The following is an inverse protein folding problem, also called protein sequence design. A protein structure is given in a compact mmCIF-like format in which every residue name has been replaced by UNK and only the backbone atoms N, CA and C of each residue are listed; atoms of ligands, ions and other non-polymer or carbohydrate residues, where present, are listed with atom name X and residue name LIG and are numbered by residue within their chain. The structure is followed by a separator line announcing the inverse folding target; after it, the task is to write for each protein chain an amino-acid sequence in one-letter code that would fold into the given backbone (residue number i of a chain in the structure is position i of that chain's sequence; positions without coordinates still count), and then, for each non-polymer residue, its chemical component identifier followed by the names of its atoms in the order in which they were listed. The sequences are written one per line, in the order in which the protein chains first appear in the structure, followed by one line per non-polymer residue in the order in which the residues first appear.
data_IF_710505062991
#
_entry.id   IF_710505062991
#
_cell.length_a   1.000
_cell.length_b   1.000
_cell.length_c   1.000
_cell.angle_alpha   90.00
_cell.angle_beta   90.00
_cell.angle_gamma   90.00
#
_symmetry.space_group_name_H-M   'P 1'
#
loop_
_entity.id
_entity.type
_entity.pdbx_description
1 polymer ?
#
# COMPACT_ATOMS: atom_id res chain seq x y z
N UNK A 1 -10.64 45.66 -22.74
CA UNK A 1 -10.80 45.88 -21.00
C UNK A 1 -11.03 44.33 -20.54
N UNK A 2 -10.71 43.72 -20.28
CA UNK A 2 -10.44 42.25 -19.28
C UNK A 2 -11.17 42.68 -18.05
N UNK A 3 -12.74 42.29 -18.03
CA UNK A 3 -13.08 42.16 -16.18
C UNK A 3 -12.44 41.67 -15.57
N UNK A 4 -12.00 42.40 -14.57
CA UNK A 4 -11.71 42.05 -12.92
C UNK A 4 -12.60 40.80 -12.39
N UNK A 5 -12.26 39.32 -12.54
CA UNK A 5 -12.91 38.67 -12.11
C UNK A 5 -12.58 38.98 -10.09
N UNK A 6 -14.08 38.64 -9.74
CA UNK A 6 -14.61 39.31 -8.52
C UNK A 6 -13.60 38.13 -7.79
N UNK A 7 -13.17 38.57 -6.63
CA UNK A 7 -12.00 37.48 -5.29
C UNK A 7 -13.47 36.82 -5.06
N UNK A 8 -13.58 35.41 -5.35
CA UNK A 8 -14.27 34.34 -4.43
C UNK A 8 -13.38 33.86 -3.58
N UNK A 9 -14.30 33.82 -2.43
CA UNK A 9 -13.64 34.17 -1.16
C UNK A 9 -13.49 32.18 -1.35
N UNK A 10 -11.92 32.25 -1.07
CA UNK A 10 -11.69 30.64 -0.80
C UNK A 10 -12.13 29.86 0.23
N UNK A 11 -13.64 28.64 0.39
CA UNK A 11 -13.72 28.36 1.29
C UNK A 11 -12.37 28.10 1.88
N UNK A 12 -11.67 28.18 3.11
CA UNK A 12 -10.86 27.56 4.18
C UNK A 12 -11.93 26.10 4.66
N UNK A 13 -11.17 25.44 4.27
CA UNK A 13 -11.76 24.10 4.76
C UNK A 13 -10.91 24.20 6.45
N UNK A 14 -12.02 24.26 7.23
CA UNK A 14 -11.84 24.21 8.59
C UNK A 14 -11.72 22.28 8.40
N UNK A 15 -10.44 21.34 8.91
CA UNK A 15 -10.81 20.74 8.92
C UNK A 15 -11.30 20.65 10.25
N UNK A 16 -12.14 20.06 11.03
CA UNK A 16 -13.18 20.03 12.43
C UNK A 16 -11.71 19.32 13.19
N UNK A 17 -11.32 20.40 14.37
CA UNK A 17 -10.21 19.91 15.43
C UNK A 17 -10.93 18.40 15.16
N UNK A 18 -9.77 17.36 14.84
CA UNK A 18 -9.85 16.14 15.51
C UNK A 18 -9.30 16.35 16.92
N UNK A 19 -9.86 15.74 17.76
CA UNK A 19 -9.68 15.31 19.21
C UNK A 19 -7.69 15.34 19.27
N UNK A 20 -7.64 16.61 19.78
CA UNK A 20 -6.49 16.65 20.08
C UNK A 20 -5.45 15.81 20.01
N UNK A 21 -4.31 15.47 19.59
CA UNK A 21 -3.43 13.97 19.37
C UNK A 21 -3.25 13.90 21.08
N UNK A 22 -3.69 12.93 21.62
CA UNK A 22 -3.32 12.38 22.66
C UNK A 22 -1.68 12.12 22.90
N UNK A 23 -1.25 12.53 23.81
CA UNK A 23 0.16 13.00 23.85
C UNK A 23 0.60 11.26 23.41
N UNK A 24 2.14 11.14 22.55
CA UNK A 24 2.64 10.10 22.47
C UNK A 24 2.81 9.44 24.03
N UNK A 25 2.55 8.21 23.98
CA UNK A 25 3.01 7.52 25.46
C UNK A 25 4.71 6.78 25.18
N UNK A 26 4.99 7.84 26.42
CA UNK A 26 6.75 7.50 25.93
C UNK A 26 7.19 6.53 27.05
N UNK A 27 7.80 5.78 26.67
CA UNK A 27 8.54 4.46 27.39
C UNK A 27 9.20 4.70 28.20
N UNK A 28 9.40 3.99 29.37
CA UNK A 28 10.44 4.32 30.98
C UNK A 28 11.82 3.70 30.47
N UNK A 29 12.04 2.70 29.69
CA UNK A 29 13.29 2.14 29.08
C UNK A 29 13.13 2.14 27.67
N UNK A 30 14.05 2.20 26.97
CA UNK A 30 14.14 2.05 25.14
C UNK A 30 14.25 0.52 24.98
N UNK A 31 13.97 1.00 23.74
CA UNK A 31 13.72 -0.37 23.25
C UNK A 31 15.01 -0.30 21.62
N UNK A 32 15.37 -1.17 21.78
CA UNK A 32 17.40 -0.94 21.04
C UNK A 32 16.90 -1.61 19.56
N UNK A 33 16.50 -0.69 18.23
CA UNK A 33 16.52 -1.58 17.31
C UNK A 33 17.88 -1.11 16.13
N UNK A 34 18.89 -1.80 16.02
CA UNK A 34 20.37 -1.25 14.97
C UNK A 34 21.01 -0.44 15.86
N UNK A 35 20.90 -0.33 17.27
CA UNK A 35 22.04 0.20 18.18
C UNK A 35 21.50 1.32 18.25
N UNK A 36 20.13 1.95 18.27
CA UNK A 36 19.79 2.88 18.11
C UNK A 36 18.34 2.81 19.33
N UNK A 37 18.02 3.54 20.27
CA UNK A 37 17.17 3.57 21.39
C UNK A 37 15.39 4.04 20.95
N UNK A 38 14.81 3.73 21.24
CA UNK A 38 13.74 4.03 20.38
C UNK A 38 12.24 4.08 22.30
N UNK A 39 12.12 5.26 22.54
CA UNK A 39 11.08 5.44 23.48
C UNK A 39 9.78 5.60 23.09
N UNK A 40 9.56 6.10 21.69
CA UNK A 40 8.23 6.37 21.58
C UNK A 40 7.52 5.21 20.33
N UNK A 41 6.50 4.53 20.44
CA UNK A 41 6.46 3.70 19.51
C UNK A 41 6.78 3.66 17.94
N UNK A 42 6.39 4.88 17.36
CA UNK A 42 5.54 5.37 16.15
C UNK A 42 7.69 5.56 15.78
N UNK A 43 8.18 5.65 16.32
CA UNK A 43 9.61 5.82 16.16
C UNK A 43 10.77 4.23 15.89
N UNK A 44 9.88 3.45 16.75
CA UNK A 44 10.22 2.21 17.20
C UNK A 44 9.58 1.31 16.14
N UNK A 45 8.42 1.53 15.79
CA UNK A 45 8.10 1.36 14.00
C UNK A 45 8.38 1.44 12.97
N UNK A 46 8.76 2.36 12.95
CA UNK A 46 9.79 3.34 11.75
C UNK A 46 11.06 1.95 11.55
N UNK A 47 11.91 2.30 13.00
CA UNK A 47 13.08 0.86 12.61
C UNK A 47 12.64 -0.40 12.53
N UNK A 48 11.70 -0.45 13.06
CA UNK A 48 11.43 -1.88 12.68
C UNK A 48 11.06 -2.29 11.06
N UNK A 49 10.27 -1.09 10.27
CA UNK A 49 10.12 -1.05 9.04
C UNK A 49 11.37 -1.16 8.33
N UNK A 50 12.65 -0.21 8.47
CA UNK A 50 13.41 0.07 8.15
C UNK A 50 14.74 -1.20 8.24
N UNK A 51 14.25 -2.48 9.29
CA UNK A 51 15.24 -3.00 9.65
C UNK A 51 14.62 -4.65 9.81
N UNK A 52 13.75 -5.15 9.19
CA UNK A 52 12.49 -6.38 9.27
C UNK A 52 13.27 -7.70 9.34
N UNK A 53 14.37 -8.01 9.54
CA UNK A 53 15.33 -8.90 9.72
C UNK A 53 15.47 -9.02 11.35
N UNK A 54 15.88 -7.73 12.30
CA UNK A 54 15.63 -7.48 13.48
C UNK A 54 14.39 -7.26 14.11
N UNK A 55 13.44 -6.79 13.41
CA UNK A 55 12.45 -6.31 13.80
C UNK A 55 11.53 -7.98 13.76
N UNK A 56 12.06 -8.71 13.17
CA UNK A 56 11.26 -10.05 13.09
C UNK A 56 11.73 -10.79 14.25
N UNK A 57 12.95 -11.02 14.74
CA UNK A 57 13.39 -11.21 15.32
C UNK A 57 13.03 -11.25 16.53
N UNK A 58 12.96 -9.63 17.01
CA UNK A 58 12.30 -9.02 18.00
C UNK A 58 10.88 -9.57 18.63
N UNK A 59 10.49 -10.23 17.35
CA UNK A 59 8.80 -10.04 17.73
C UNK A 59 8.82 -11.07 18.13
N UNK A 60 9.01 -12.44 17.27
CA UNK A 60 9.56 -13.89 17.59
C UNK A 60 10.14 -14.08 19.13
N UNK A 61 10.98 -13.21 19.53
CA UNK A 61 11.66 -13.87 21.00
C UNK A 61 10.72 -13.15 22.17
N UNK A 62 9.64 -12.49 21.36
CA UNK A 62 8.42 -11.75 22.45
C UNK A 62 9.31 -10.62 22.82
N UNK A 63 10.38 -10.04 22.44
CA UNK A 63 10.98 -8.51 22.95
C UNK A 63 10.01 -7.27 22.77
N UNK A 64 9.30 -7.61 21.83
CA UNK A 64 8.56 -6.14 21.46
C UNK A 64 7.66 -6.26 21.98
N UNK A 65 6.73 -7.39 22.45
CA UNK A 65 4.96 -7.09 22.59
C UNK A 65 5.04 -6.95 24.48
N UNK A 66 6.61 -7.81 24.90
CA UNK A 66 7.01 -7.74 26.36
C UNK A 66 7.27 -5.70 26.24
N UNK A 67 7.74 -5.25 25.55
CA UNK A 67 8.19 -4.08 25.94
C UNK A 67 7.39 -3.00 25.94
N UNK A 68 6.15 -3.43 24.88
CA UNK A 68 4.75 -2.89 24.52
C UNK A 68 4.17 -2.99 26.05
N UNK A 69 3.85 -3.89 26.44
CA UNK A 69 3.22 -4.62 27.95
C UNK A 69 3.81 -3.67 29.22
N UNK A 70 5.16 -3.47 29.11
CA UNK A 70 5.85 -3.47 30.46
C UNK A 70 6.33 -2.15 30.40
N UNK A 71 6.54 -1.27 29.37
CA UNK A 71 6.95 -0.11 29.05
C UNK A 71 5.82 1.20 29.21
N UNK A 72 4.99 0.86 27.85
CA UNK A 72 4.18 1.25 27.53
C UNK A 72 2.86 1.45 28.19
N UNK A 73 2.51 0.34 29.11
CA UNK A 73 1.54 0.20 29.53
C UNK A 73 0.10 -0.48 28.63
N UNK A 74 0.49 -1.01 27.18
CA UNK A 74 -0.80 -1.57 26.27
C UNK A 74 -0.81 -3.04 26.57
N UNK A 75 -1.27 -3.64 27.41
CA UNK A 75 -1.79 -5.24 27.51
C UNK A 75 -2.48 -5.61 25.97
N UNK A 76 -3.46 -4.69 25.29
CA UNK A 76 -3.99 -5.12 24.14
C UNK A 76 -3.14 -4.74 23.29
N UNK A 77 -2.51 -4.02 23.05
CA UNK A 77 -1.64 -4.10 21.78
C UNK A 77 -0.66 -5.07 21.92
N UNK A 78 -0.09 -5.46 23.24
CA UNK A 78 1.23 -6.82 23.24
C UNK A 78 0.32 -8.12 23.11
N UNK A 79 -1.07 -7.92 23.28
CA UNK A 79 -1.86 -9.32 23.17
C UNK A 79 -1.95 -9.49 22.07
N UNK A 80 -2.48 -8.37 20.76
CA UNK A 80 -2.45 -8.55 19.70
C UNK A 80 -1.10 -9.04 18.80
N UNK A 81 0.05 -8.58 19.12
CA UNK A 81 1.36 -9.30 18.45
C UNK A 81 1.29 -10.52 19.02
N UNK A 82 1.02 -10.68 20.13
CA UNK A 82 1.19 -12.31 20.26
C UNK A 82 0.53 -13.21 19.58
N UNK A 83 -1.01 -12.78 19.37
CA UNK A 83 -2.00 -13.40 18.48
C UNK A 83 -1.40 -13.41 17.54
N UNK A 84 -1.06 -12.61 16.67
CA UNK A 84 -1.02 -12.29 15.22
C UNK A 84 0.72 -13.54 15.02
N UNK A 85 1.53 -13.18 16.02
CA UNK A 85 2.34 -14.36 16.11
C UNK A 85 2.40 -15.41 15.55
N UNK A 86 1.42 -15.58 17.14
CA UNK A 86 1.05 -17.43 17.10
C UNK A 86 0.23 -17.80 15.45
N UNK A 87 -0.67 -17.05 15.29
CA UNK A 87 -1.47 -17.24 14.12
C UNK A 87 -0.25 -17.69 12.84
N UNK A 88 0.73 -17.00 13.10
CA UNK A 88 1.78 -16.76 11.84
C UNK A 88 2.69 -18.27 11.59
N UNK A 89 2.68 -18.76 13.19
CA UNK A 89 3.35 -20.03 13.38
C UNK A 89 2.58 -21.29 13.02
N UNK A 90 1.26 -21.20 13.25
CA UNK A 90 0.32 -22.25 13.51
C UNK A 90 -0.63 -22.48 12.07
N UNK A 91 -0.45 -21.43 11.34
CA UNK A 91 -1.08 -21.28 10.03
C UNK A 91 -0.21 -20.40 8.78
N UNK A 92 0.69 -21.36 8.39
CA UNK A 92 1.85 -20.87 7.43
C UNK A 92 0.99 -20.60 5.80
N UNK A 93 0.02 -21.45 6.05
CA UNK A 93 -0.72 -21.17 4.47
C UNK A 93 -1.41 -19.61 4.38
N UNK A 94 -1.86 -19.16 5.70
CA UNK A 94 -2.60 -18.11 5.62
C UNK A 94 -1.67 -16.67 5.83
N UNK A 95 -0.85 -17.07 6.51
CA UNK A 95 1.03 -15.83 6.59
C UNK A 95 1.93 -16.43 6.17
N UNK A 96 1.75 -16.22 4.99
CA UNK A 96 2.53 -17.04 3.79
C UNK A 96 3.72 -16.41 3.71
N UNK A 97 4.44 -15.04 4.50
CA UNK A 97 5.49 -14.77 4.95
C UNK A 97 5.71 -14.13 6.42
N UNK A 98 7.17 -13.52 6.12
CA UNK A 98 7.40 -13.06 7.63
C UNK A 98 7.30 -11.51 7.28
N UNK A 99 7.41 -11.21 5.87
CA UNK A 99 7.12 -9.77 5.43
C UNK A 99 5.43 -9.28 6.04
N UNK A 100 4.49 -10.68 5.96
CA UNK A 100 3.21 -10.09 6.01
C UNK A 100 2.56 -9.91 7.67
N UNK A 101 3.39 -10.89 8.32
CA UNK A 101 3.68 -10.70 9.86
C UNK A 101 4.04 -9.26 10.10
N UNK A 102 5.14 -9.15 9.99
CA UNK A 102 6.10 -7.47 10.28
C UNK A 102 5.02 -6.44 9.67
N UNK A 103 4.21 -6.84 8.68
CA UNK A 103 3.97 -6.00 7.92
C UNK A 103 2.13 -5.19 8.97
N UNK A 104 1.80 -6.49 9.10
CA UNK A 104 0.45 -6.43 10.21
C UNK A 104 0.68 -6.12 11.42
N UNK A 105 2.00 -6.21 12.10
CA UNK A 105 1.80 -5.92 13.31
C UNK A 105 3.09 -4.47 13.17
N UNK A 106 3.37 -3.72 12.20
CA UNK A 106 3.58 -2.53 12.13
C UNK A 106 2.39 -1.71 11.95
N UNK A 107 1.42 -1.91 11.26
CA UNK A 107 0.04 -1.94 10.89
C UNK A 107 -0.95 -1.32 12.71
N UNK A 108 -0.53 -2.28 13.64
CA UNK A 108 -1.00 -2.19 14.71
C UNK A 108 -0.15 -1.13 15.75
N UNK A 109 1.21 -1.12 15.17
CA UNK A 109 2.07 -0.11 16.04
C UNK A 109 1.98 1.25 15.99
N UNK A 110 1.58 1.65 14.64
CA UNK A 110 1.47 2.59 14.02
C UNK A 110 0.48 3.09 12.91
N UNK A 111 -1.22 3.05 13.37
CA UNK A 111 -2.13 2.67 12.79
C UNK A 111 -2.48 3.68 11.52
N UNK A 112 -1.43 5.34 11.95
CA UNK A 112 -1.87 6.03 11.05
C UNK A 112 -0.61 6.48 9.94
N UNK A 113 0.22 5.89 10.14
CA UNK A 113 1.34 5.70 9.38
C UNK A 113 0.78 5.25 7.72
N UNK A 114 1.24 5.42 6.60
CA UNK A 114 1.23 4.50 5.63
C UNK A 114 2.14 2.94 5.96
N UNK A 115 1.06 1.82 5.23
CA UNK A 115 1.27 0.70 5.12
C UNK A 115 2.64 0.42 4.83
N UNK A 116 3.61 -0.07 5.01
CA UNK A 116 5.17 -0.54 5.00
C UNK A 116 5.19 -2.17 4.70
N UNK A 117 5.19 -2.73 3.62
CA UNK A 117 5.73 -3.89 3.10
C UNK A 117 6.72 -4.01 1.74
N UNK A 118 7.42 -5.03 1.91
CA UNK A 118 8.84 -5.17 0.94
C UNK A 118 9.22 -4.00 0.22
N UNK A 119 10.01 -3.11 1.16
CA UNK A 119 10.14 -1.96 0.47
C UNK A 119 9.52 -0.66 -0.23
N UNK A 120 8.02 -0.88 -0.22
CA UNK A 120 7.44 -0.11 -0.48
C UNK A 120 6.47 0.80 0.62
N UNK A 121 5.56 1.88 0.32
CA UNK A 121 5.06 2.24 1.30
C UNK A 121 3.64 3.24 0.48
N UNK A 122 2.86 2.66 1.45
CA UNK A 122 1.24 3.45 0.38
C UNK A 122 0.38 3.54 1.52
N UNK A 123 -0.38 4.55 1.61
CA UNK A 123 -2.02 4.43 1.77
C UNK A 123 -2.78 3.31 1.52
N UNK A 124 -3.68 2.91 2.49
CA UNK A 124 -4.18 2.18 1.05
C UNK A 124 -5.44 2.90 0.48
N UNK A 125 -5.71 3.87 0.81
CA UNK A 125 -6.70 4.88 0.04
C UNK A 125 -6.16 5.02 -1.63
N UNK A 126 -4.48 5.39 -1.26
CA UNK A 126 -3.57 5.46 -2.81
C UNK A 126 -2.94 4.91 -3.34
N UNK A 127 -3.42 3.41 -2.82
CA UNK A 127 -2.32 2.30 -3.60
C UNK A 127 -2.10 2.25 -4.66
N UNK A 128 -3.13 2.93 -5.53
CA UNK A 128 -3.12 3.22 -6.79
C UNK A 128 -2.51 4.09 -7.72
N UNK A 129 -2.42 5.52 -6.78
CA UNK A 129 -0.94 6.74 -6.99
C UNK A 129 0.24 6.25 -6.84
N UNK A 130 0.11 5.15 -5.52
CA UNK A 130 2.05 4.42 -5.57
C UNK A 130 2.61 3.76 -6.39
N UNK A 131 1.46 3.07 -6.94
CA UNK A 131 1.82 1.84 -7.66
C UNK A 131 2.12 3.02 -9.37
N UNK A 132 1.57 4.17 -9.80
CA UNK A 132 1.40 4.71 -10.51
C UNK A 132 3.16 5.47 -10.93
N UNK A 133 3.32 5.85 -9.26
CA UNK A 133 4.57 6.90 -9.22
C UNK A 133 5.88 5.63 -9.32
N UNK A 134 5.85 4.26 -8.53
CA UNK A 134 6.51 3.69 -8.93
C UNK A 134 6.88 2.80 -9.80
N UNK A 135 5.60 2.43 -11.33
CA UNK A 135 5.52 2.56 -12.35
C UNK A 135 7.00 3.32 -13.33
N UNK A 136 6.23 4.47 -13.11
CA UNK A 136 7.14 5.94 -13.77
C UNK A 136 8.32 5.88 -13.39
N UNK A 137 8.71 5.58 -12.08
CA UNK A 137 10.16 5.60 -11.76
C UNK A 137 10.98 4.24 -12.09
N UNK A 138 10.36 3.49 -12.99
CA UNK A 138 11.16 2.41 -13.71
C UNK A 138 11.23 1.20 -12.36
N UNK A 139 10.24 1.14 -11.12
CA UNK A 139 10.12 0.09 -9.95
C UNK A 139 9.45 -0.87 -10.78
N UNK A 140 9.30 -1.38 -9.17
CA UNK A 140 8.78 -2.82 -9.29
C UNK A 140 6.97 -2.77 -8.80
N UNK A 141 6.04 -3.75 -9.40
CA UNK A 141 4.66 -3.38 -8.75
C UNK A 141 4.32 -4.40 -8.13
N UNK A 142 5.15 -5.90 -8.24
CA UNK A 142 4.85 -7.13 -7.66
C UNK A 142 4.97 -7.05 -6.06
N UNK A 143 5.19 -6.24 -4.86
CA UNK A 143 4.87 -5.67 -3.79
C UNK A 143 3.29 -5.24 -3.89
N UNK A 144 2.90 -4.36 -4.63
CA UNK A 144 1.92 -4.28 -4.13
C UNK A 144 0.80 -5.03 -4.80
N UNK A 145 1.34 -6.13 -5.78
CA UNK A 145 0.38 -7.26 -5.76
C UNK A 145 0.50 -8.05 -4.75
N UNK A 146 1.47 -8.10 -3.72
CA UNK A 146 1.65 -9.29 -3.00
C UNK A 146 0.64 -8.50 -1.97
N UNK A 147 0.80 -7.30 -1.41
CA UNK A 147 0.18 -6.52 -0.22
C UNK A 147 -1.51 -6.76 -0.64
N UNK A 148 -1.74 -6.39 -2.36
CA UNK A 148 -3.38 -6.63 -2.07
C UNK A 148 -3.45 -8.49 -2.05
N UNK A 149 -2.77 -9.33 -2.45
CA UNK A 149 -3.24 -10.36 -2.53
C UNK A 149 -3.56 -11.09 -1.22
N UNK A 150 -2.57 -10.51 0.01
CA UNK A 150 -2.83 -11.18 1.16
C UNK A 150 -3.37 -10.04 1.94
N UNK A 151 -3.92 -9.07 1.30
CA UNK A 151 -5.25 -8.30 2.48
C UNK A 151 -4.34 -7.85 2.97
N UNK A 152 -3.20 -7.32 3.18
CA UNK A 152 -2.44 -6.20 4.44
C UNK A 152 -2.85 -5.06 4.66
N UNK A 153 -3.68 -4.12 3.86
CA UNK A 153 -4.67 -3.18 3.98
C UNK A 153 -6.06 -3.39 4.83
N UNK A 154 -5.94 -4.79 4.92
CA UNK A 154 -7.43 -5.26 5.69
C UNK A 154 -7.71 -4.79 6.83
N UNK A 155 -6.51 -5.21 7.87
CA UNK A 155 -5.69 -4.55 9.07
C UNK A 155 -5.86 -3.06 9.06
N UNK A 156 -5.82 -2.45 8.20
CA UNK A 156 -5.09 -1.05 8.26
C UNK A 156 -6.46 -0.06 8.64
N UNK A 157 -8.01 -1.04 7.37
CA UNK A 157 -9.15 -0.58 7.80
C UNK A 157 -9.91 -0.85 8.59
N UNK A 158 -9.43 -2.20 9.32
CA UNK A 158 -9.78 -2.71 10.59
C UNK A 158 -9.69 -1.29 11.82
N UNK A 159 -8.71 -0.89 11.56
CA UNK A 159 -7.99 -0.19 12.55
C UNK A 159 -8.70 1.69 12.51
N UNK A 160 -8.75 1.72 11.60
CA UNK A 160 -8.94 3.35 10.80
C UNK A 160 -10.05 3.12 10.66
N UNK A 161 -11.05 2.42 9.94
CA UNK A 161 -12.60 2.93 9.83
C UNK A 161 -13.24 3.05 11.21
N UNK A 162 -14.14 4.22 11.37
CA UNK A 162 -15.21 4.11 12.21
C UNK A 162 -16.15 3.03 12.45
N UNK A 163 -16.60 3.19 11.26
CA UNK A 163 -17.96 2.37 10.90
C UNK A 163 -17.58 1.36 9.49
N UNK A 164 -18.61 -0.11 9.89
CA UNK A 164 -18.66 -1.34 9.61
C UNK A 164 -18.52 -1.35 7.69
N UNK A 165 -19.89 0.08 7.60
CA UNK A 165 -20.37 0.14 6.26
C UNK A 165 -19.16 0.87 5.48
N UNK A 166 -18.38 1.86 5.98
CA UNK A 166 -17.43 2.64 5.53
C UNK A 166 -16.21 1.27 5.19
N UNK A 167 -15.97 0.72 5.65
CA UNK A 167 -14.89 -0.24 5.70
C UNK A 167 -15.13 -1.20 4.86
N UNK A 168 -16.19 -1.54 4.68
CA UNK A 168 -16.72 -2.70 3.94
C UNK A 168 -16.65 -1.77 1.87
N UNK A 169 -16.88 -0.78 1.87
CA UNK A 169 -17.02 0.02 0.84
C UNK A 169 -15.66 0.55 0.17
N UNK A 170 -14.71 0.53 1.01
CA UNK A 170 -13.23 1.23 1.20
C UNK A 170 -13.13 0.19 0.62
N UNK A 171 -12.93 -1.31 1.03
CA UNK A 171 -12.41 -2.36 1.39
C UNK A 171 -12.68 -3.01 -0.23
N UNK A 172 -13.94 -3.11 -1.06
CA UNK A 172 -14.64 -3.65 -2.07
C UNK A 172 -13.69 -3.52 -3.30
N UNK A 173 -13.16 -1.72 -3.38
CA UNK A 173 -11.62 -2.01 -4.29
C UNK A 173 -10.77 -2.32 -4.26
N UNK A 174 -10.14 -3.35 -2.99
CA UNK A 174 -8.94 -4.35 -3.14
C UNK A 174 -9.49 -5.77 -3.17
N UNK A 175 -11.10 -6.01 -3.23
CA UNK A 175 -11.57 -7.27 -3.68
C UNK A 175 -11.57 -7.51 -5.35
N UNK A 176 -12.50 -6.24 -5.79
CA UNK A 176 -11.61 -6.03 -7.38
C UNK A 176 -10.25 -6.47 -7.97
N UNK A 177 -9.51 -5.86 -7.33
CA UNK A 177 -8.16 -5.53 -7.81
C UNK A 177 -7.83 -7.16 -7.24
N UNK A 178 -7.76 -8.17 -6.27
CA UNK A 178 -7.73 -9.33 -5.95
C UNK A 178 -8.07 -9.87 -6.63
N UNK A 179 -9.19 -9.70 -7.46
CA UNK A 179 -9.43 -10.84 -8.56
C UNK A 179 -9.29 -10.81 -9.79
N UNK A 180 -8.41 -9.73 -10.28
CA UNK A 180 -7.89 -9.48 -11.26
C UNK A 180 -6.66 -9.54 -11.13
N UNK A 181 -5.76 -9.88 -10.07
CA UNK A 181 -4.51 -10.66 -9.73
C UNK A 181 -4.53 -12.22 -9.77
N UNK A 182 -5.66 -12.57 -9.68
CA UNK A 182 -6.17 -14.23 -9.81
C UNK A 182 -6.30 -15.05 -11.15
N UNK A 183 -6.95 -14.07 -11.93
CA UNK A 183 -7.08 -14.14 -13.12
C UNK A 183 -5.94 -14.04 -14.57
N UNK A 184 -6.51 -15.32 -14.89
CA UNK A 184 -5.19 -15.71 -15.66
C UNK A 184 -5.07 -15.49 -17.40
N UNK A 185 -7.02 -15.07 -17.86
CA UNK A 185 -6.55 -13.80 -19.15
C UNK A 185 -5.85 -13.11 -19.45
N UNK A 186 -5.15 -13.10 -20.40
CA UNK A 186 -4.93 -11.62 -20.84
C UNK A 186 -5.66 -10.47 -20.48
N UNK A 187 -4.74 -9.44 -19.96
CA UNK A 187 -5.51 -8.17 -19.70
C UNK A 187 -6.32 -7.92 -18.20
N UNK A 188 -5.65 -9.12 -17.26
CA UNK A 188 -5.60 -9.07 -16.15
C UNK A 188 -4.73 -9.34 -15.07
N UNK A 189 -4.39 -9.04 -14.45
CA UNK A 189 -3.08 -8.99 -13.51
C UNK A 189 -2.40 -7.47 -13.03
N UNK A 190 -1.64 -7.15 -12.71
CA UNK A 190 -1.16 -6.13 -12.00
C UNK A 190 -1.24 -4.74 -12.76
N UNK A 191 -1.20 -5.14 -14.18
CA UNK A 191 -1.70 -4.02 -15.45
C UNK A 191 -3.00 -3.45 -15.00
N UNK A 192 -4.21 -4.48 -14.92
CA UNK A 192 -5.33 -4.06 -15.35
C UNK A 192 -5.38 -3.02 -13.73
N UNK A 193 -4.97 -3.45 -12.32
CA UNK A 193 -5.11 -3.32 -11.11
C UNK A 193 -4.71 -1.83 -10.90
N UNK A 194 -3.55 -1.17 -11.99
CA UNK A 194 -2.88 0.17 -12.08
C UNK A 194 -3.62 1.01 -13.10
N UNK A 195 -4.52 0.40 -14.54
CA UNK A 195 -5.06 0.97 -14.89
C UNK A 195 -6.80 1.29 -14.44
N UNK A 196 -7.71 0.76 -14.01
CA UNK A 196 -8.72 0.81 -13.04
C UNK A 196 -8.52 1.83 -11.95
N UNK A 197 -7.25 1.84 -11.13
CA UNK A 197 -6.91 3.14 -9.87
C UNK A 197 -6.74 4.07 -10.23
N UNK A 198 -5.87 4.36 -11.66
CA UNK A 198 -5.81 5.47 -12.52
C UNK A 198 -6.32 5.63 -13.77
N UNK A 199 -7.72 6.17 -13.62
CA UNK A 199 -8.59 6.19 -14.90
C UNK A 199 -7.66 7.80 -15.51
N UNK A 200 -7.09 7.98 -17.20
CA UNK A 200 -6.67 8.86 -17.44
C UNK A 200 -5.00 8.20 -17.30
N UNK A 201 -4.25 7.51 -16.80
CA UNK A 201 -2.90 6.97 -16.75
C UNK A 201 -2.56 6.93 -18.14
N UNK A 202 -1.38 7.08 -18.93
CA UNK A 202 -1.49 6.46 -20.04
C UNK A 202 -0.83 5.14 -20.10
N UNK A 203 -0.96 4.79 -21.41
CA UNK A 203 -0.89 3.04 -22.06
C UNK A 203 0.53 3.05 -21.65
N UNK A 204 1.36 2.55 -20.85
CA UNK A 204 2.88 2.24 -20.34
C UNK A 204 2.93 1.16 -21.52
N UNK A 205 2.78 0.39 -22.46
CA UNK A 205 3.19 -0.25 -23.17
C UNK A 205 4.58 0.12 -24.20
N UNK A 206 5.69 -0.53 -24.10
CA UNK A 206 6.95 -0.45 -24.86
C UNK A 206 6.84 0.01 -26.31
N UNK A 207 5.92 -0.92 -26.67
CA UNK A 207 5.10 -0.76 -28.07
C UNK A 207 4.56 0.56 -29.00
N UNK A 208 4.35 1.60 -27.65
CA UNK A 208 3.74 2.85 -27.85
C UNK A 208 4.44 3.83 -26.99
N UNK A 209 5.92 3.45 -27.61
CA UNK A 209 6.86 4.71 -26.08
C UNK A 209 6.59 5.70 -27.01
N UNK A 210 6.82 6.76 -26.50
CA UNK A 210 6.60 8.32 -27.27
C UNK A 210 5.27 8.54 -27.53
N UNK A 211 4.26 7.70 -26.95
CA UNK A 211 3.01 8.35 -27.68
C UNK A 211 2.01 8.27 -25.93
N UNK A 212 1.49 9.36 -26.38
CA UNK A 212 0.15 9.56 -25.17
C UNK A 212 -0.90 9.22 -25.50
N UNK A 213 -1.03 7.83 -24.92
CA UNK A 213 -2.70 7.58 -25.28
C UNK A 213 -3.05 6.72 -23.68
N UNK A 214 -4.16 7.73 -23.73
CA UNK A 214 -5.07 8.04 -22.56
C UNK A 214 -6.72 7.52 -22.54
N UNK A 215 -7.21 7.01 -23.74
CA UNK A 215 -7.89 6.34 -24.21
C UNK A 215 -8.29 5.39 -25.09
N UNK A 216 -8.81 4.38 -25.11
CA UNK A 216 -8.97 3.41 -26.20
C UNK A 216 -9.30 4.29 -28.00
N UNK A 217 -9.69 5.35 -27.80
CA UNK A 217 -10.23 5.59 -29.63
C UNK A 217 -8.72 6.03 -30.32
N UNK A 218 -7.66 6.53 -29.28
CA UNK A 218 -6.28 6.81 -29.48
C UNK A 218 -5.82 5.89 -29.35
N UNK A 219 -5.79 4.79 -29.14
CA UNK A 219 -5.44 3.58 -29.00
C UNK A 219 -5.14 2.82 -30.48
N UNK A 220 -6.27 2.41 -30.68
CA UNK A 220 -6.14 1.98 -32.71
C UNK A 220 -5.10 2.13 -33.41
N UNK A 221 -5.14 3.76 -33.56
CA UNK A 221 -4.51 4.40 -34.51
C UNK A 221 -2.94 4.40 -33.92
N UNK A 222 -2.69 4.20 -33.06
CA UNK A 222 -1.70 4.55 -32.78
C UNK A 222 -0.86 3.07 -32.54
N UNK A 223 -1.85 2.11 -32.65
CA UNK A 223 -0.98 0.13 -32.98
C UNK A 223 -1.24 0.69 -34.56
N UNK A 224 -1.85 0.91 -35.02
CA UNK A 224 -1.67 0.60 -37.31
C UNK A 224 -0.65 1.68 -37.28
N UNK A 225 -0.24 2.63 -37.07
CA UNK A 225 0.66 3.26 -37.17
C UNK A 225 2.21 2.47 -36.59
N UNK A 226 2.01 1.98 -35.56
CA UNK A 226 3.28 0.66 -34.83
C UNK A 226 2.87 -0.07 -35.86
N UNK A 227 2.25 -0.38 -36.46
CA UNK A 227 2.07 -2.07 -37.06
C UNK A 227 3.12 -1.90 -38.78
N UNK A 228 3.02 0.02 -39.19
CA UNK A 228 3.43 0.12 -40.49
C UNK A 228 4.98 -0.16 -40.22
N UNK A 229 5.51 0.08 -38.82
CA UNK A 229 6.98 0.12 -38.98
C UNK A 229 7.69 -1.15 -38.01
N UNK A 230 6.99 -1.76 -37.67
CA UNK A 230 7.26 -2.94 -36.88
C UNK A 230 6.85 -4.14 -37.92
N UNK A 231 8.07 -5.50 -37.41
CA UNK A 231 7.53 -6.87 -38.13
C UNK A 231 6.49 -7.15 -37.42
N UNK A 232 5.47 -7.33 -38.36
CA UNK A 232 3.55 -8.31 -38.31
C UNK A 232 4.24 -9.34 -36.87
N UNK A 233 5.34 -9.92 -37.75
CA UNK A 233 5.33 -11.24 -37.51
C UNK A 233 6.07 -11.11 -35.37
N UNK A 234 6.37 -10.41 -35.13
CA UNK A 234 6.89 -9.80 -33.75
C UNK A 234 6.04 -9.02 -33.04
N UNK A 235 5.40 -8.38 -33.75
CA UNK A 235 3.94 -7.69 -32.94
C UNK A 235 3.04 -8.27 -32.01
N UNK A 236 3.59 -8.28 -30.93
CA UNK A 236 2.75 -9.26 -29.60
C UNK A 236 1.76 -7.91 -29.12
N UNK A 237 0.28 -8.34 -28.51
CA UNK A 237 -0.57 -7.43 -27.46
C UNK A 237 0.13 -7.98 -26.11
N UNK A 238 1.10 -6.98 -25.66
CA UNK A 238 1.40 -6.92 -24.50
C UNK A 238 0.70 -6.58 -23.64
N UNK A 239 0.72 -7.22 -22.26
CA UNK A 239 0.01 -6.83 -20.97
C UNK A 239 -0.10 -5.42 -20.51
N UNK A 240 0.29 -4.19 -20.92
CA UNK A 240 -0.13 -3.06 -20.78
C UNK A 240 -1.39 -3.06 -22.14
N UNK A 241 -0.97 -3.24 -23.48
CA UNK A 241 -2.38 -3.67 -23.98
C UNK A 241 -3.04 -3.66 -24.03
N UNK A 242 -3.30 -5.09 -23.66
CA UNK A 242 -4.34 -6.10 -22.91
C UNK A 242 -5.13 -5.60 -22.11
N UNK A 243 -4.36 -5.07 -20.88
CA UNK A 243 -4.73 -4.58 -19.95
C UNK A 243 -5.75 -2.76 -19.63
N UNK A 244 -5.18 -2.34 -20.52
CA UNK A 244 -5.67 -0.79 -20.78
C UNK A 244 -6.81 -0.82 -21.91
#
# INVERSE_FOLDING_TARGET
RIPRAKQGVIPTWRCAPTSPPSRPVKARKPLQIDGVDHIYLRTMAYAAAQRPDIALKLIKDGTIPQWVRQELKDEDLASTIEDLTLQAETNPERSETDDVLIAQILICLDPQAPVRFKGVSFMPEAIGTAMMIERLRGGKLMPFAEAINFEIAKRWFEINTETSAARDMKAAGYFSMRSYLRDKNPGYGIERCLYEMNQGFPCQSPLLQGEFIINLEDLLPALEETAKTVDPKTISVDRHIAAF
#
